data_IF_207195582576
#
_entry.id   IF_207195582576
#
_cell.length_a   1.000
_cell.length_b   1.000
_cell.length_c   1.000
_cell.angle_alpha   90.00
_cell.angle_beta   90.00
_cell.angle_gamma   90.00
#
_symmetry.space_group_name_H-M   'P 1'
#
loop_
_entity.id
_entity.type
_entity.pdbx_description
1 polymer ?
#
# COMPACT_ATOMS: atom_id res chain seq x y z
N UNK A 1 -9.61 -4.70 -7.89
CA UNK A 1 -8.85 -4.58 -6.85
C UNK A 1 -10.22 -4.30 -5.99
N UNK A 2 -9.46 -3.96 -4.21
CA UNK A 2 -10.84 -3.51 -3.62
C UNK A 2 -10.38 -2.16 -2.95
N UNK A 3 -11.39 -1.31 -2.73
CA UNK A 3 -11.13 0.03 -2.13
C UNK A 3 -10.99 -0.52 -0.51
N UNK A 4 -10.32 -0.37 -0.15
CA UNK A 4 -10.29 -0.60 1.66
C UNK A 4 -10.82 1.13 2.40
N UNK A 5 -10.22 2.04 1.89
CA UNK A 5 -10.50 3.83 2.23
C UNK A 5 -10.41 4.48 0.80
N UNK A 6 -11.25 5.73 1.07
CA UNK A 6 -10.79 6.67 -0.10
C UNK A 6 -10.81 8.32 0.71
N UNK A 7 -10.62 9.14 0.04
CA UNK A 7 -10.00 10.87 0.55
C UNK A 7 -11.13 11.43 -1.03
N UNK A 8 -11.19 12.59 -0.50
CA UNK A 8 -11.36 13.41 -1.97
C UNK A 8 -10.04 13.10 -3.05
N UNK A 9 -9.04 12.95 -2.95
CA UNK A 9 -7.89 12.83 -3.76
C UNK A 9 -7.20 11.93 -4.00
N UNK A 10 -6.98 10.82 -3.09
CA UNK A 10 -6.76 9.49 -2.75
C UNK A 10 -7.77 8.35 -2.72
N UNK A 11 -7.22 6.86 -3.45
CA UNK A 11 -7.88 5.63 -2.89
C UNK A 11 -6.48 5.14 -2.26
N UNK A 12 -7.10 4.07 -1.27
CA UNK A 12 -6.47 2.77 -0.83
C UNK A 12 -6.98 2.03 -1.10
N UNK A 13 -5.89 0.67 -1.75
CA UNK A 13 -6.36 -0.50 -2.27
C UNK A 13 -5.73 -1.50 -1.85
N UNK A 14 -6.88 -2.97 -1.88
CA UNK A 14 -6.08 -3.78 -1.97
C UNK A 14 -5.68 -4.17 -3.14
N UNK A 15 -4.82 -5.04 -4.10
CA UNK A 15 -4.48 -4.89 -5.43
C UNK A 15 -4.77 -6.47 -6.03
N UNK A 16 -5.39 -6.41 -6.74
CA UNK A 16 -6.17 -8.03 -7.11
C UNK A 16 -4.51 -8.99 -7.71
N UNK A 17 -3.20 -8.55 -8.26
CA UNK A 17 -2.63 -8.78 -8.22
C UNK A 17 -1.54 -8.04 -7.83
N UNK A 18 -1.07 -8.81 -6.50
CA UNK A 18 -0.05 -8.27 -5.53
C UNK A 18 1.13 -8.90 -5.43
N UNK A 19 2.39 -7.55 -5.07
CA UNK A 19 3.63 -7.58 -5.88
C UNK A 19 4.46 -8.83 -4.08
N UNK A 20 3.37 -8.94 -2.75
CA UNK A 20 3.94 -9.76 -2.12
C UNK A 20 2.55 -10.32 -1.83
N UNK A 21 2.75 -11.89 -1.49
CA UNK A 21 1.54 -12.51 -1.70
C UNK A 21 0.77 -12.50 0.02
N UNK A 22 -0.29 -12.68 0.33
CA UNK A 22 -1.11 -12.18 1.39
C UNK A 22 -0.47 -12.37 2.85
N UNK A 23 0.03 -13.86 2.74
CA UNK A 23 0.84 -14.35 3.76
C UNK A 23 2.07 -14.03 4.37
N UNK A 24 3.08 -13.92 3.30
CA UNK A 24 4.49 -12.80 3.12
C UNK A 24 4.07 -11.62 3.38
N UNK A 25 2.91 -11.30 3.96
CA UNK A 25 2.64 -9.67 4.69
C UNK A 25 1.40 -8.82 3.41
N UNK A 26 1.23 -8.99 1.88
CA UNK A 26 0.26 -8.92 1.44
C UNK A 26 0.94 -7.39 0.73
N UNK A 27 -0.01 -6.63 0.10
CA UNK A 27 0.68 -5.63 -1.06
C UNK A 27 -1.20 -4.76 -0.75
N UNK A 28 -0.61 -3.04 -0.65
CA UNK A 28 -1.68 -2.59 -0.86
C UNK A 28 -0.80 -0.99 -1.62
N UNK A 29 -2.22 -0.36 -2.27
CA UNK A 29 -1.48 0.62 -2.95
C UNK A 29 -2.38 1.94 -2.98
N UNK A 30 -1.57 2.71 -2.57
CA UNK A 30 -2.53 4.01 -2.81
C UNK A 30 -1.59 4.63 -3.96
N UNK A 31 -3.20 5.50 -4.24
CA UNK A 31 -2.85 5.98 -5.80
C UNK A 31 -3.65 7.58 -5.40
N UNK A 32 -3.77 8.66 -6.44
CA UNK A 32 -4.62 9.73 -6.94
C UNK A 32 -5.39 9.67 -7.31
N UNK A 33 -6.34 10.10 -7.42
CA UNK A 33 -8.03 10.10 -8.40
C UNK A 33 -7.32 10.67 -9.54
N UNK A 34 -7.39 11.68 -9.70
CA UNK A 34 -6.82 12.40 -10.56
C UNK A 34 -5.00 11.92 -10.85
N UNK A 35 -4.92 11.21 -12.09
CA UNK A 35 -3.25 11.14 -12.67
C UNK A 35 -2.42 11.95 -12.79
N UNK A 36 -1.55 10.98 -11.83
CA UNK A 36 -0.12 12.38 -11.89
C UNK A 36 1.15 11.65 -12.50
N UNK A 37 2.14 12.08 -13.14
CA UNK A 37 2.95 11.75 -13.29
C UNK A 37 3.92 10.89 -12.66
N UNK A 38 4.17 12.43 -11.27
CA UNK A 38 5.68 11.83 -10.74
C UNK A 38 4.91 12.71 -9.43
N UNK A 39 5.83 12.17 -8.56
CA UNK A 39 5.07 13.17 -6.86
C UNK A 39 5.59 14.48 -7.04
N UNK A 40 6.94 14.87 -7.98
CA UNK A 40 7.27 16.06 -7.63
C UNK A 40 6.47 16.85 -8.13
N UNK A 41 5.07 16.84 -8.88
CA UNK A 41 3.77 17.40 -9.74
C UNK A 41 2.87 17.32 -8.63
N UNK A 42 2.92 16.72 -7.07
CA UNK A 42 2.12 17.02 -6.46
C UNK A 42 1.81 18.38 -5.57
N UNK A 43 1.16 19.11 -5.16
CA UNK A 43 1.09 20.46 -4.86
C UNK A 43 1.48 19.95 -3.10
N UNK A 44 2.20 21.37 -2.51
CA UNK A 44 2.54 20.65 -0.98
C UNK A 44 1.41 20.23 -0.12
N UNK A 45 0.00 20.33 -0.18
CA UNK A 45 -1.02 19.84 0.38
C UNK A 45 -1.33 18.30 0.23
N UNK A 46 -1.26 18.14 -1.65
CA UNK A 46 -1.46 17.20 -1.70
C UNK A 46 -0.56 15.76 -0.95
N UNK A 47 1.10 16.81 -1.46
CA UNK A 47 2.40 15.89 -0.49
C UNK A 47 2.20 15.32 1.09
N UNK A 48 1.30 16.40 1.57
CA UNK A 48 0.88 16.34 2.49
C UNK A 48 0.04 14.99 3.66
N UNK A 49 -1.08 14.84 2.52
CA UNK A 49 -1.66 14.34 2.62
C UNK A 49 -1.65 12.75 2.24
N UNK A 50 -0.86 12.81 1.25
CA UNK A 50 -0.35 11.26 0.52
C UNK A 50 0.48 11.25 1.76
N UNK A 51 1.85 11.53 2.69
CA UNK A 51 2.31 11.53 3.19
C UNK A 51 1.56 10.58 4.93
N UNK A 52 0.85 12.11 4.93
CA UNK A 52 -0.27 11.14 6.08
C UNK A 52 -0.74 9.72 6.11
N UNK A 53 -1.54 9.47 4.32
CA UNK A 53 -1.92 8.54 4.17
C UNK A 53 -1.28 7.31 4.21
N UNK A 54 -0.04 7.20 3.88
CA UNK A 54 0.96 6.16 3.64
C UNK A 54 1.31 6.14 5.12
N UNK A 55 1.89 6.72 6.16
CA UNK A 55 1.96 6.47 7.40
C UNK A 55 0.54 6.07 8.43
N UNK A 56 -0.60 6.37 8.02
CA UNK A 56 -2.04 5.98 8.95
C UNK A 56 -1.97 4.28 7.93
N UNK A 57 -2.03 4.35 7.03
CA UNK A 57 -2.11 2.62 6.34
C UNK A 57 -1.08 2.18 6.65
N UNK A 58 0.16 2.11 6.56
CA UNK A 58 1.21 0.98 7.09
C UNK A 58 0.84 0.82 8.44
N UNK A 59 0.66 1.44 9.19
CA UNK A 59 -0.06 1.27 10.56
C UNK A 59 -1.05 0.50 10.78
N UNK A 60 -1.98 0.83 10.33
CA UNK A 60 -3.68 0.23 10.18
C UNK A 60 -3.15 -1.68 9.83
N UNK A 61 -2.25 -1.55 8.60
CA UNK A 61 -1.94 -2.43 7.52
C UNK A 61 -0.92 -3.61 8.53
N UNK A 62 -0.13 -2.95 9.58
CA UNK A 62 0.49 -3.81 10.41
C UNK A 62 -0.25 -4.50 11.71
N UNK A 63 -1.30 -3.14 11.99
CA UNK A 63 -2.23 -4.27 13.25
C UNK A 63 -3.03 -5.09 12.99
N UNK A 64 -4.12 -4.61 11.77
CA UNK A 64 -5.09 -5.20 11.21
C UNK A 64 -4.25 -6.72 10.26
N UNK A 65 -3.52 -6.79 9.83
CA UNK A 65 -2.67 -8.16 9.68
C UNK A 65 -2.57 -8.96 10.58
N UNK A 66 -1.89 -8.59 11.62
CA UNK A 66 -1.08 -9.27 12.89
C UNK A 66 -2.46 -9.53 13.33
N UNK A 67 -3.49 -8.76 13.72
CA UNK A 67 -5.48 -9.38 14.03
C UNK A 67 -5.46 -10.90 13.07
N UNK A 68 -5.09 -10.59 11.96
CA UNK A 68 -5.40 -11.76 11.14
C UNK A 68 -4.47 -13.22 11.19
N UNK A 69 -3.64 -13.37 11.70
CA UNK A 69 -2.43 -13.81 11.62
C UNK A 69 -1.01 -13.65 11.24
N UNK A 70 -1.14 -13.03 10.85
CA UNK A 70 -0.07 -13.00 9.83
C UNK A 70 1.03 -12.19 10.55
N UNK A 71 2.29 -12.30 10.57
CA UNK A 71 3.38 -11.91 11.79
C UNK A 71 4.06 -10.39 11.00
N UNK A 72 3.10 -9.56 10.84
CA UNK A 72 3.91 -8.07 10.53
C UNK A 72 5.44 -7.98 11.12
N UNK A 73 6.73 -7.41 10.59
CA UNK A 73 7.17 -6.91 11.25
C UNK A 73 7.97 -5.50 10.97
N UNK A 74 7.75 -5.51 9.51
CA UNK A 74 7.96 -4.15 8.73
C UNK A 74 6.70 -3.74 7.66
N UNK A 75 6.76 -2.14 6.96
CA UNK A 75 6.22 -2.18 5.74
C UNK A 75 7.23 -1.79 4.97
N UNK A 76 6.93 -1.57 4.09
CA UNK A 76 8.02 -1.00 2.79
C UNK A 76 7.35 -0.21 2.13
N UNK A 77 7.66 1.15 1.73
CA UNK A 77 6.78 1.96 1.09
C UNK A 77 7.90 2.29 -0.27
N UNK A 78 7.28 2.13 -1.38
CA UNK A 78 7.46 2.13 -2.74
C UNK A 78 7.11 2.92 -3.55
N UNK A 79 7.43 3.90 -4.71
CA UNK A 79 6.81 3.97 -5.78
C UNK A 79 8.16 4.37 -6.79
N UNK A 80 7.68 3.24 -7.58
CA UNK A 80 8.83 2.55 -8.86
C UNK A 80 8.45 2.87 -10.03
N UNK A 81 7.47 2.86 -10.65
CA UNK A 81 6.97 3.31 -11.96
C UNK A 81 7.84 2.49 -13.11
N UNK A 82 8.62 1.97 -12.58
CA UNK A 82 9.36 1.57 -13.41
C UNK A 82 8.55 0.30 -15.08
N UNK A 83 8.12 -0.27 -14.86
CA UNK A 83 7.28 -0.87 -15.99
C UNK A 83 6.30 0.29 -16.88
N UNK A 84 5.99 0.77 -16.51
CA UNK A 84 5.09 2.16 -17.19
C UNK A 84 6.48 2.87 -18.11
N UNK A 85 7.39 3.15 -17.77
CA UNK A 85 8.03 4.14 -19.16
C UNK A 85 7.91 3.82 -20.17
N UNK A 86 7.83 2.77 -20.77
CA UNK A 86 7.69 2.37 -22.60
C UNK A 86 6.23 3.08 -22.70
N UNK A 87 5.09 2.15 -22.03
CA UNK A 87 3.52 2.23 -21.89
C UNK A 87 3.52 4.12 -22.86
N UNK A 88 2.48 4.09 -23.73
CA UNK A 88 2.17 5.11 -24.35
C UNK A 88 1.67 6.10 -22.91
N UNK A 89 0.87 5.60 -21.85
CA UNK A 89 0.04 6.36 -21.15
C UNK A 89 1.67 6.78 -19.84
N UNK A 90 2.47 6.42 -20.53
CA UNK A 90 3.74 6.49 -19.06
C UNK A 90 3.29 5.86 -17.75
N UNK A 91 4.24 6.04 -16.72
CA UNK A 91 4.21 6.02 -15.38
C UNK A 91 3.36 6.88 -14.62
N UNK A 92 2.82 6.54 -13.51
CA UNK A 92 1.60 7.12 -12.86
C UNK A 92 2.14 6.94 -11.30
N UNK A 93 2.14 7.92 -10.56
CA UNK A 93 1.77 7.82 -9.05
C UNK A 93 1.10 7.00 -8.69
N UNK A 94 1.74 6.05 -7.72
CA UNK A 94 1.19 4.90 -6.84
C UNK A 94 2.28 4.54 -5.89
N UNK A 95 1.43 5.04 -4.37
CA UNK A 95 2.66 4.17 -3.29
C UNK A 95 2.26 2.72 -3.05
N UNK A 96 3.14 1.55 -3.09
CA UNK A 96 3.05 0.45 -2.79
C UNK A 96 3.60 0.45 -1.06
N UNK A 97 2.49 -0.19 -0.73
CA UNK A 97 2.26 -0.84 0.62
C UNK A 97 2.78 -2.24 1.07
N UNK A 98 4.20 -2.79 0.92
CA UNK A 98 4.52 -4.17 1.25
C UNK A 98 4.51 -4.59 2.91
N UNK A 99 3.48 -5.33 3.30
CA UNK A 99 3.39 -5.62 4.57
C UNK A 99 4.48 -6.93 4.61
N UNK A 100 5.76 -6.93 5.55
CA UNK A 100 6.73 -8.02 5.23
C UNK A 100 6.50 -8.93 6.70
N UNK A 101 6.04 -10.08 6.46
CA UNK A 101 5.64 -11.11 7.72
C UNK A 101 7.50 -11.33 7.78
N UNK A 102 7.67 -11.57 9.07
CA UNK A 102 8.61 -12.45 9.87
C UNK A 102 8.83 -14.09 9.02
N UNK A 103 7.54 -14.29 8.89
CA UNK A 103 7.25 -15.53 8.29
C UNK A 103 7.53 -15.80 6.75
N UNK A 104 7.81 -14.80 6.25
CA UNK A 104 7.62 -14.75 4.51
C UNK A 104 8.70 -16.05 4.16
N UNK A 105 8.17 -16.43 2.95
CA UNK A 105 8.84 -17.56 2.16
C UNK A 105 9.43 -16.78 1.22
N UNK A 106 8.74 -16.04 0.31
CA UNK A 106 9.21 -16.05 -1.19
C UNK A 106 9.42 -14.59 -1.21
N UNK A 107 9.05 -13.52 -0.62
CA UNK A 107 9.77 -12.27 -0.19
C UNK A 107 10.72 -12.18 0.92
N UNK A 108 11.72 -12.91 1.29
CA UNK A 108 11.80 -13.20 2.56
C UNK A 108 12.30 -12.20 3.36
N UNK A 109 11.98 -11.96 4.75
CA UNK A 109 12.06 -10.84 5.56
C UNK A 109 13.55 -11.14 5.87
N UNK A 110 14.08 -9.30 5.65
CA UNK A 110 15.51 -8.66 5.95
C UNK A 110 15.91 -8.66 4.36
N UNK A 111 15.33 -9.14 3.26
CA UNK A 111 15.72 -9.19 1.87
C UNK A 111 14.49 -7.93 1.52
N UNK A 112 15.65 -6.97 0.26
CA UNK A 112 14.48 -6.38 -0.50
C UNK A 112 14.11 -7.21 -1.22
N UNK A 113 12.27 -6.36 -1.77
CA UNK A 113 11.41 -7.43 -2.00
C UNK A 113 12.24 -7.27 -3.88
N UNK A 114 12.13 -8.38 -4.24
CA UNK A 114 12.44 -8.74 -6.11
C UNK A 114 11.60 -8.25 -6.82
N UNK A 115 11.52 -7.64 -7.90
CA UNK A 115 10.33 -7.35 -8.80
C UNK A 115 10.57 -7.40 -9.95
N UNK A 116 10.99 -8.96 -10.44
CA UNK A 116 11.10 -9.16 -12.07
C UNK A 116 9.92 -9.10 -12.50
N UNK A 117 9.85 -8.43 -13.93
CA UNK A 117 8.46 -8.14 -14.68
C UNK A 117 7.44 -9.84 -14.77
N UNK A 118 6.17 -9.31 -14.90
CA UNK A 118 5.06 -10.02 -14.63
C UNK A 118 5.20 -11.75 -15.54
N UNK A 119 5.68 -11.62 -16.99
CA UNK A 119 6.02 -12.58 -17.46
C UNK A 119 6.77 -13.66 -17.78
N UNK A 120 7.46 -13.33 -16.45
CA UNK A 120 8.56 -14.67 -15.79
C UNK A 120 7.52 -15.50 -14.93
N UNK A 121 6.26 -15.24 -14.40
CA UNK A 121 5.54 -16.08 -13.74
C UNK A 121 5.45 -15.68 -12.07
N UNK A 122 6.30 -15.34 -11.78
CA UNK A 122 7.03 -15.23 -10.29
C UNK A 122 6.16 -14.74 -9.31
N UNK A 123 5.04 -13.98 -10.01
CA UNK A 123 3.50 -13.71 -9.05
C UNK A 123 2.50 -14.85 -9.53
N UNK A 124 2.59 -15.63 -10.09
CA UNK A 124 1.26 -16.64 -10.32
C UNK A 124 0.99 -17.11 -9.85
N UNK A 125 1.32 -17.88 -8.41
CA UNK A 125 0.86 -17.94 -6.90
C UNK A 125 0.30 -17.09 -5.83
N UNK A 126 0.83 -15.65 -6.45
CA UNK A 126 0.37 -14.80 -5.11
C UNK A 126 -0.96 -14.72 -4.93
N UNK A 127 -1.35 -14.43 -3.88
CA UNK A 127 -2.49 -14.30 -3.51
C UNK A 127 -2.66 -12.96 -3.06
N UNK A 128 -3.68 -12.39 -3.42
CA UNK A 128 -4.60 -11.13 -3.09
C UNK A 128 -4.91 -11.17 -1.58
N UNK A 129 -5.10 -10.12 -0.78
CA UNK A 129 -5.52 -9.87 0.75
C UNK A 129 -7.04 -10.29 0.50
N UNK A 130 -7.71 -11.16 1.69
CA UNK A 130 -9.30 -11.22 1.24
C UNK A 130 -10.06 -10.29 2.17
N UNK A 131 -11.33 -10.49 2.04
CA UNK A 131 -12.32 -9.61 2.79
C UNK A 131 -12.10 -9.54 3.92
N UNK A 132 -12.00 -10.78 4.87
CA UNK A 132 -11.55 -10.00 6.07
C UNK A 132 -10.25 -9.78 6.93
N UNK A 133 -9.02 -9.55 5.64
CA UNK A 133 -8.27 -8.54 6.10
C UNK A 133 -8.50 -6.83 5.38
N UNK A 134 -9.04 -7.06 4.32
CA UNK A 134 -9.70 -6.19 4.12
C UNK A 134 -10.54 -5.12 4.83
N UNK A 135 -11.61 -5.82 5.94
CA UNK A 135 -12.33 -5.40 6.66
C UNK A 135 -11.62 -4.93 8.13
N UNK A 136 -10.33 -5.82 8.33
CA UNK A 136 -9.29 -5.55 9.47
C UNK A 136 -8.87 -4.07 9.52
N UNK A 137 -7.96 -3.96 8.25
CA UNK A 137 -7.48 -2.94 8.22
C UNK A 137 -8.01 -1.28 7.53
N UNK A 138 -9.04 -2.12 7.11
CA UNK A 138 -10.26 -0.49 6.98
C UNK A 138 -10.85 -0.08 8.33
N UNK A 139 -11.18 -0.74 9.28
CA UNK A 139 -11.67 -0.96 10.55
C UNK A 139 -10.63 -0.16 11.26
N UNK A 140 -8.93 -0.82 10.96
CA UNK A 140 -7.61 -0.04 11.67
C UNK A 140 -7.45 1.55 11.32
N UNK A 141 -7.63 1.76 9.82
CA UNK A 141 -8.07 3.18 9.24
C UNK A 141 -8.40 4.08 10.19
N UNK A 142 -10.10 3.36 10.28
CA UNK A 142 -10.82 4.83 10.59
C UNK A 142 -10.40 5.22 12.65
N UNK A 143 -9.97 4.02 12.97
CA UNK A 143 -9.88 3.68 14.42
C UNK A 143 -8.34 5.14 14.65
N UNK A 144 -7.25 4.59 13.94
CA UNK A 144 -6.03 5.51 13.76
C UNK A 144 -6.87 7.13 13.57
N UNK A 145 -7.29 7.32 12.31
CA UNK A 145 -7.73 8.58 11.53
C UNK A 145 -8.51 9.38 13.10
N UNK A 146 -9.07 8.78 13.55
CA UNK A 146 -10.01 9.84 14.78
C UNK A 146 -8.60 9.83 16.14
N UNK A 147 -7.23 9.27 16.08
CA UNK A 147 -6.52 9.16 17.13
C UNK A 147 -5.47 10.16 17.06
N UNK A 148 -4.91 11.10 18.34
CA UNK A 148 -4.70 12.07 18.09
C UNK A 148 -3.20 12.53 17.00
N UNK A 149 -2.31 11.42 16.40
CA UNK A 149 -1.52 11.92 15.22
C UNK A 149 -1.88 11.46 13.94
N UNK A 150 -3.01 11.02 13.54
CA UNK A 150 -3.33 10.72 12.33
C UNK A 150 -4.70 11.90 12.41
N UNK A 151 -5.25 12.39 13.32
CA UNK A 151 -6.41 13.84 12.87
C UNK A 151 -5.42 14.72 12.04
N UNK A 152 -6.69 15.41 10.63
CA UNK A 152 -6.39 16.05 9.73
C UNK A 152 -5.66 17.58 10.79
N UNK A 153 -5.87 18.12 11.50
CA UNK A 153 -5.51 18.66 12.07
C UNK A 153 -4.27 19.15 12.16
N UNK A 154 -3.71 18.23 12.70
CA UNK A 154 -2.29 17.97 12.92
C UNK A 154 -1.32 17.82 11.98
N UNK A 155 -1.84 17.87 10.33
CA UNK A 155 -1.64 17.64 9.15
C UNK A 155 -1.47 18.93 8.77
N UNK A 156 -2.53 19.88 9.21
CA UNK A 156 -3.13 21.26 8.29
C UNK A 156 -4.12 20.99 6.90
N UNK A 157 -4.24 19.44 7.07
CA UNK A 157 -5.46 19.23 6.52
C UNK A 157 -6.79 19.75 7.02
#
# INVERSE_FOLDING_TARGET
>A
MAIIYSTENFDIEAVDRPLVTRLDGGHISISPRVRIKDRTLLTPRLAIELMRLTMLTGEAMTIGLIHRGIDIGRINYQDNGNWGVFLPEGPFLHIHLYGRAKSATIQKYGEACSFPFRETGFYDAFEPLNSGDIEEIRKQIDLLADSGKYRLSEWGL
#
